data_IF_886140776967
#
_entry.id   IF_886140776967
#
_cell.length_a   1.000
_cell.length_b   1.000
_cell.length_c   1.000
_cell.angle_alpha   90.00
_cell.angle_beta   90.00
_cell.angle_gamma   90.00
#
_symmetry.space_group_name_H-M   'P 1'
#
loop_
_entity.id
_entity.type
_entity.pdbx_description
1 polymer ?
#
# COMPACT_ATOMS: atom_id res chain seq x y z
N UNK A 1 16.01 -6.43 -4.73
CA UNK A 1 15.24 -4.95 -4.15
C UNK A 1 14.47 -5.91 -2.93
N UNK A 2 13.95 -6.65 -3.33
CA UNK A 2 12.91 -7.51 -1.93
C UNK A 2 13.59 -8.22 -0.75
N UNK A 3 14.63 -8.49 -1.33
CA UNK A 3 15.74 -9.41 -0.04
C UNK A 3 15.91 -8.23 1.24
N UNK A 4 16.38 -7.23 0.46
CA UNK A 4 16.74 -5.83 1.63
C UNK A 4 15.93 -5.93 2.06
N UNK A 5 14.35 -5.23 2.03
CA UNK A 5 13.26 -5.32 2.66
C UNK A 5 13.02 -6.19 4.16
N UNK A 6 13.09 -7.82 3.28
CA UNK A 6 13.48 -8.58 4.51
C UNK A 6 14.00 -9.03 5.36
N UNK A 7 15.67 -8.12 4.84
CA UNK A 7 17.01 -8.65 5.77
C UNK A 7 17.13 -6.80 6.96
N UNK A 8 15.96 -6.08 6.43
CA UNK A 8 15.97 -4.95 7.66
C UNK A 8 14.75 -5.16 8.60
N UNK A 9 14.07 -6.18 8.36
CA UNK A 9 12.66 -6.22 9.47
C UNK A 9 13.17 -7.38 10.50
N UNK A 10 13.53 -6.55 11.84
CA UNK A 10 13.42 -7.30 12.97
C UNK A 10 12.53 -8.68 13.49
N UNK A 11 13.12 -9.79 14.34
CA UNK A 11 12.19 -10.45 14.49
C UNK A 11 10.92 -9.99 15.46
N UNK A 12 11.57 -8.89 16.25
CA UNK A 12 10.12 -7.85 16.86
C UNK A 12 8.99 -7.43 16.20
N UNK A 13 9.57 -7.37 14.86
CA UNK A 13 8.29 -6.56 14.33
C UNK A 13 7.59 -7.93 12.73
N UNK A 14 8.36 -8.97 13.06
CA UNK A 14 7.26 -9.82 12.29
C UNK A 14 5.46 -10.28 12.29
N UNK A 15 5.15 -10.10 13.73
CA UNK A 15 3.53 -10.61 14.09
C UNK A 15 3.12 -8.99 13.32
N UNK A 16 3.88 -8.15 13.23
CA UNK A 16 3.15 -6.80 12.29
C UNK A 16 3.29 -6.59 10.95
N UNK A 17 4.07 -7.49 9.99
CA UNK A 17 3.72 -7.55 8.65
C UNK A 17 2.98 -7.05 8.04
N UNK A 18 1.75 -7.63 8.37
CA UNK A 18 0.54 -6.86 8.18
C UNK A 18 0.66 -5.29 7.65
N UNK A 19 0.70 -4.79 9.28
CA UNK A 19 0.52 -3.31 8.96
C UNK A 19 1.70 -2.59 8.33
N UNK A 20 2.91 -3.11 8.48
CA UNK A 20 4.00 -2.74 7.62
C UNK A 20 3.70 -2.89 6.11
N UNK A 21 3.25 -3.93 5.70
CA UNK A 21 2.75 -4.16 4.21
C UNK A 21 1.97 -3.16 3.84
N UNK A 22 0.48 -2.79 4.53
CA UNK A 22 -0.23 -1.60 4.71
C UNK A 22 0.33 -0.30 3.98
N UNK A 23 1.12 0.07 5.40
CA UNK A 23 2.16 1.24 5.09
C UNK A 23 2.80 1.85 4.09
N UNK A 24 3.78 -0.18 3.49
CA UNK A 24 4.73 0.14 2.99
C UNK A 24 4.21 0.49 1.29
N UNK A 25 2.32 0.13 1.26
CA UNK A 25 1.61 -0.01 0.16
C UNK A 25 1.76 1.23 -0.50
N UNK A 26 1.76 2.31 0.65
CA UNK A 26 0.86 3.53 0.32
C UNK A 26 1.98 4.53 -0.67
N UNK A 27 3.23 4.70 -0.15
CA UNK A 27 4.34 5.10 -1.36
C UNK A 27 4.48 4.13 -2.35
N UNK A 28 4.40 2.83 -1.81
CA UNK A 28 4.86 2.16 -3.16
C UNK A 28 4.28 1.87 -4.28
N UNK A 29 3.11 1.51 -4.04
CA UNK A 29 2.11 2.15 -5.07
C UNK A 29 1.62 2.86 -5.92
N UNK A 30 2.52 4.14 -5.31
CA UNK A 30 2.69 4.93 -6.14
C UNK A 30 3.39 5.81 -7.17
N UNK A 31 4.82 5.15 -6.69
CA UNK A 31 6.25 4.98 -7.88
C UNK A 31 6.61 4.08 -8.41
N UNK A 32 5.82 2.61 -8.17
CA UNK A 32 5.61 1.69 -9.26
C UNK A 32 4.34 1.12 -9.06
N UNK A 33 4.22 0.65 -10.48
CA UNK A 33 3.40 -0.15 -11.23
C UNK A 33 2.52 -1.30 -10.32
N UNK A 34 1.35 -0.61 -10.24
CA UNK A 34 -0.04 -2.20 -9.62
C UNK A 34 1.35 -3.60 -9.13
N UNK A 35 0.93 -3.97 -10.85
CA UNK A 35 1.90 -5.57 -11.06
C UNK A 35 2.99 -5.37 -10.34
N UNK A 36 3.90 -4.43 -10.40
CA UNK A 36 5.58 -4.92 -10.14
C UNK A 36 5.07 -4.75 -8.76
N UNK A 37 4.35 -4.36 -7.95
CA UNK A 37 3.99 -4.47 -6.13
C UNK A 37 3.56 -5.62 -5.97
N UNK A 38 2.12 -6.01 -6.69
CA UNK A 38 1.20 -7.33 -6.48
C UNK A 38 2.15 -8.38 -6.31
N UNK A 39 2.49 -9.05 -7.67
CA UNK A 39 3.42 -10.03 -8.12
C UNK A 39 4.89 -9.99 -8.19
N UNK A 40 5.50 -8.39 -7.68
CA UNK A 40 7.21 -8.42 -7.16
C UNK A 40 6.76 -8.96 -5.74
N UNK A 41 6.45 -7.92 -5.10
CA UNK A 41 6.95 -7.56 -3.40
C UNK A 41 6.06 -8.26 -2.78
N UNK A 42 4.62 -8.00 -3.20
CA UNK A 42 3.58 -8.93 -1.72
C UNK A 42 4.25 -10.38 -1.79
N UNK A 43 4.48 -10.70 -2.43
CA UNK A 43 4.59 -12.34 -2.41
C UNK A 43 5.90 -12.68 -1.49
N UNK A 44 6.93 -11.91 -1.91
CA UNK A 44 7.72 -11.78 -0.47
C UNK A 44 7.69 -11.73 0.84
N UNK A 45 7.14 -10.47 0.50
CA UNK A 45 6.78 -10.06 2.28
C UNK A 45 5.62 -11.20 2.74
N UNK A 46 4.62 -11.72 1.86
CA UNK A 46 3.78 -12.72 2.22
C UNK A 46 4.86 -14.23 2.88
N UNK A 47 5.52 -14.56 1.91
CA UNK A 47 6.20 -15.16 2.46
C UNK A 47 7.23 -15.25 3.84
N UNK A 48 8.05 -13.89 4.04
CA UNK A 48 8.40 -13.76 5.19
C UNK A 48 7.24 -13.94 6.21
N UNK A 49 5.77 -13.22 6.03
CA UNK A 49 4.87 -13.05 7.07
C UNK A 49 4.77 -14.72 7.32
N UNK A 50 4.51 -15.55 6.53
CA UNK A 50 3.88 -16.88 6.67
C UNK A 50 4.80 -17.77 7.84
N UNK A 51 5.77 -16.77 8.45
CA UNK A 51 6.81 -17.31 9.08
C UNK A 51 6.30 -16.78 10.54
N UNK A 52 5.45 -15.83 10.67
CA UNK A 52 5.24 -15.56 11.94
C UNK A 52 3.32 -15.37 12.20
N UNK A 53 3.00 -16.61 11.37
CA UNK A 53 1.80 -17.07 11.54
C UNK A 53 0.45 -16.35 10.48
N UNK A 54 0.69 -15.25 9.62
CA UNK A 54 0.28 -14.38 8.82
C UNK A 54 -0.06 -14.70 7.66
N UNK A 55 -1.57 -15.15 7.00
CA UNK A 55 -1.87 -15.78 6.66
C UNK A 55 -1.69 -15.19 5.03
N UNK A 56 -1.56 -15.25 3.58
CA UNK A 56 -1.67 -14.44 2.22
C UNK A 56 -2.70 -13.74 2.24
N UNK A 57 -3.86 -14.24 2.76
CA UNK A 57 -5.25 -13.45 2.51
C UNK A 57 -4.87 -12.31 3.51
N UNK A 58 -4.64 -12.15 4.79
CA UNK A 58 -4.32 -11.00 5.69
C UNK A 58 -3.41 -10.25 5.06
N UNK A 59 -2.12 -10.15 4.70
CA UNK A 59 -1.48 -9.83 3.69
C UNK A 59 -1.76 -8.74 2.79
N UNK A 60 -2.96 -9.44 1.34
CA UNK A 60 -3.33 -9.35 0.70
C UNK A 60 -4.57 -7.95 1.17
N UNK A 61 -5.34 -8.19 2.26
CA UNK A 61 -6.09 -7.24 2.47
C UNK A 61 -5.50 -6.24 3.35
N UNK A 62 -4.19 -6.11 3.81
CA UNK A 62 -3.89 -4.93 4.45
C UNK A 62 -2.87 -4.35 3.07
N UNK A 63 -2.22 -4.57 1.92
CA UNK A 63 -1.65 -4.58 0.88
C UNK A 63 -2.65 -3.47 -0.06
N UNK A 64 -3.79 -3.83 0.04
CA UNK A 64 -4.93 -3.03 -0.80
C UNK A 64 -5.49 -1.79 0.04
N UNK A 65 -4.82 -1.58 1.18
CA UNK A 65 -5.53 -0.20 1.51
C UNK A 65 -4.78 1.24 0.56
N UNK A 66 -3.25 0.72 0.65
CA UNK A 66 -2.66 2.15 -0.17
C UNK A 66 -3.24 2.51 -1.76
N UNK A 67 -4.12 2.04 -2.58
CA UNK A 67 -5.15 2.45 -3.51
C UNK A 67 -5.67 3.44 -3.98
N UNK A 68 -5.92 4.16 -2.52
CA UNK A 68 -5.90 5.55 -3.10
C UNK A 68 -4.97 6.39 -3.40
N UNK A 69 -4.18 6.29 -2.60
CA UNK A 69 -2.80 6.74 -3.22
C UNK A 69 -2.64 6.40 -4.62
N UNK A 70 -2.43 4.95 -4.62
CA UNK A 70 -2.21 4.73 -6.20
C UNK A 70 -2.90 5.07 -7.22
N UNK A 71 -3.77 5.42 -6.99
CA UNK A 71 -5.15 5.90 -7.97
C UNK A 71 -4.44 7.20 -8.42
N UNK A 72 -3.58 8.34 -7.91
CA UNK A 72 -3.16 9.25 -7.95
C UNK A 72 -1.85 9.27 -9.06
N UNK A 73 -1.10 8.42 -8.62
CA UNK A 73 0.15 8.18 -9.33
C UNK A 73 0.21 8.63 -11.12
N UNK A 74 0.68 9.39 -11.55
CA UNK A 74 1.05 9.59 -12.95
C UNK A 74 1.44 8.94 -13.72
N UNK A 75 1.65 7.44 -13.04
CA UNK A 75 1.66 5.90 -13.69
C UNK A 75 0.62 5.53 -13.87
N UNK A 76 -0.37 6.20 -13.77
CA UNK A 76 -2.42 5.37 -13.89
C UNK A 76 -2.83 6.29 -15.03
N UNK A 77 -3.00 5.93 -16.11
CA UNK A 77 -3.47 6.91 -17.23
C UNK A 77 -4.88 7.52 -16.99
N UNK A 78 -5.54 6.66 -16.07
CA UNK A 78 -7.45 7.55 -15.71
C UNK A 78 -7.19 8.67 -15.06
N UNK A 79 -5.74 9.00 -14.54
CA UNK A 79 -5.84 10.35 -13.71
C UNK A 79 -5.13 11.28 -14.72
N UNK A 80 -4.31 11.42 -15.45
CA UNK A 80 -3.79 11.98 -17.03
C UNK A 80 -5.04 12.33 -17.73
N UNK A 81 -5.71 11.49 -18.28
CA UNK A 81 -7.12 11.78 -18.93
C UNK A 81 -8.30 13.10 -17.97
N UNK A 82 -8.35 12.10 -16.94
CA UNK A 82 -9.66 13.32 -15.81
C UNK A 82 -9.31 14.58 -16.08
N UNK A 83 -7.73 14.78 -15.42
CA UNK A 83 -7.76 16.13 -15.12
C UNK A 83 -7.38 17.23 -16.80
N UNK A 84 -7.03 16.11 -17.82
CA UNK A 84 -7.18 17.21 -19.05
C UNK A 84 -8.50 16.70 -19.26
N UNK A 85 -9.88 16.56 -19.13
CA UNK A 85 -11.00 16.56 -19.04
C UNK A 85 -11.72 17.96 -18.17
N UNK A 86 -11.30 17.68 -16.87
CA UNK A 86 -11.58 18.70 -16.25
C UNK A 86 -10.62 20.27 -16.34
N UNK A 87 -9.93 20.17 -17.66
CA UNK A 87 -9.04 21.72 -17.28
C UNK A 87 -8.34 21.96 -16.18
N UNK A 88 -7.72 20.87 -15.13
CA UNK A 88 -7.14 21.36 -14.17
C UNK A 88 -5.39 20.80 -14.06
N UNK A 89 -4.64 21.53 -13.61
CA UNK A 89 -3.11 21.35 -13.47
C UNK A 89 -2.86 19.97 -12.72
N UNK A 90 -2.43 18.92 -12.94
CA UNK A 90 -1.93 17.59 -11.80
C UNK A 90 -1.49 18.39 -11.11
N UNK A 91 -0.45 19.05 -10.80
CA UNK A 91 -0.33 19.34 -9.27
C UNK A 91 -1.19 20.56 -8.37
N UNK A 92 -1.71 21.29 -9.01
CA UNK A 92 -3.05 21.55 -7.91
C UNK A 92 -3.77 20.83 -7.49
N UNK A 93 -4.35 19.31 -8.29
CA UNK A 93 -5.64 18.65 -8.47
C UNK A 93 -3.99 17.59 -7.08
N UNK A 94 -3.03 17.34 -6.68
CA UNK A 94 -2.18 16.56 -6.17
C UNK A 94 -2.38 17.78 -4.96
N UNK A 95 -1.63 18.95 -4.73
CA UNK A 95 -2.18 19.92 -3.72
C UNK A 95 -2.89 19.17 -2.65
N UNK A 96 -3.98 19.40 -3.31
CA UNK A 96 -5.34 19.17 -2.86
C UNK A 96 -5.96 17.75 -2.31
N UNK A 97 -5.51 16.64 -3.27
CA UNK A 97 -6.15 15.17 -2.94
C UNK A 97 -4.97 14.31 -2.57
N UNK A 98 -3.61 14.60 -2.53
CA UNK A 98 -2.60 13.07 -2.80
C UNK A 98 -2.12 13.40 -0.68
N UNK A 99 -2.20 13.89 0.17
CA UNK A 99 -2.68 14.02 1.49
C UNK A 99 -3.64 13.22 2.27
N UNK A 100 -5.09 13.90 1.29
CA UNK A 100 -6.34 13.24 1.45
C UNK A 100 -6.78 11.83 1.49
N UNK A 101 -5.35 11.23 0.31
CA UNK A 101 -6.05 10.26 -0.68
C UNK A 101 -5.01 8.89 0.77
N UNK A 102 -3.57 9.63 1.17
CA UNK A 102 -2.86 9.27 2.56
C UNK A 102 -3.64 8.94 3.70
N UNK A 103 -4.74 10.28 3.86
CA UNK A 103 -4.98 9.96 5.08
C UNK A 103 -6.20 8.57 5.22
N UNK A 104 -7.00 9.02 3.93
CA UNK A 104 -7.86 7.57 3.43
C UNK A 104 -7.40 6.45 3.56
N UNK A 105 -6.17 5.94 3.06
CA UNK A 105 -5.52 4.75 3.22
C UNK A 105 -4.91 4.52 4.45
N UNK A 106 -4.87 5.42 5.40
CA UNK A 106 -4.35 5.24 6.70
C UNK A 106 -5.85 4.80 7.44
N UNK A 107 -6.70 5.30 7.14
CA UNK A 107 -8.43 5.25 7.85
C UNK A 107 -8.85 3.94 7.61
N UNK A 108 -8.86 3.62 6.45
CA UNK A 108 -9.13 2.25 5.72
C UNK A 108 -8.06 0.91 6.34
N UNK A 109 -7.08 1.12 6.71
CA UNK A 109 -5.73 0.11 7.53
C UNK A 109 -5.99 0.31 8.79
N UNK A 110 -6.33 1.18 9.57
CA UNK A 110 -6.86 1.44 10.96
C UNK A 110 -8.30 0.29 11.20
N UNK A 111 -9.28 1.07 10.33
CA UNK A 111 -10.58 -0.16 10.32
C UNK A 111 -10.39 -1.65 10.16
N UNK A 112 -9.66 -1.88 8.67
CA UNK A 112 -8.89 -3.10 8.83
C UNK A 112 -7.91 -3.58 10.06
N UNK A 113 -7.68 -3.39 10.84
CA UNK A 113 -7.14 -3.56 12.17
C UNK A 113 -7.98 -3.72 13.22
N UNK A 114 -8.70 -2.98 13.72
CA UNK A 114 -10.02 -2.76 14.55
C UNK A 114 -10.76 -3.94 14.26
N UNK A 115 -11.33 -3.95 13.09
CA UNK A 115 -12.35 -5.13 12.54
C UNK A 115 -11.85 -6.54 13.02
N UNK A 116 -10.44 -6.59 13.19
CA UNK A 116 -9.71 -7.89 13.10
C UNK A 116 -9.44 -8.39 11.57
N UNK A 117 -9.77 -7.60 10.95
CA UNK A 117 -9.82 -8.58 9.58
C UNK A 117 -7.54 -8.32 8.68
N UNK A 118 -7.47 -7.39 9.46
CA UNK A 118 -5.86 -7.16 9.51
C UNK A 118 -5.01 -7.55 10.95
N UNK A 119 -4.09 -8.55 11.19
CA UNK A 119 -3.72 -8.73 12.41
C UNK A 119 -2.77 -7.82 12.72
N UNK A 120 -2.37 -7.64 13.66
CA UNK A 120 -1.67 -6.50 14.71
C UNK A 120 -1.45 -6.81 16.09
N UNK A 121 -0.05 -7.93 15.53
CA UNK A 121 0.51 -8.79 17.07
C UNK A 121 -0.26 -10.14 17.29
#
# INVERSE_FOLDING_TARGET
MAEWVVAVIPPTLGPFLAVITGVLSIPMTFFMSNDAFYYGILPVLSESAANYGISPVEMARASITGQPVHLQSPLVPAILLLVSLAAVNLGDHHRKVLWRAVIVSLVMLAVGVVVGSIPFG
#
